data_IF_699790286886
#
_entry.id   IF_699790286886
#
_cell.length_a   1.000
_cell.length_b   1.000
_cell.length_c   1.000
_cell.angle_alpha   90.00
_cell.angle_beta   90.00
_cell.angle_gamma   90.00
#
_symmetry.space_group_name_H-M   'P 1'
#
loop_
_entity.id
_entity.type
_entity.pdbx_description
1 polymer ?
#
# COMPACT_ATOMS: atom_id res chain seq x y z
N UNK A 1 11.46 -8.95 -2.15
CA UNK A 1 10.10 -9.41 -3.01
C UNK A 1 9.56 -10.06 -1.44
N UNK A 2 8.60 -9.11 -1.09
CA UNK A 2 7.10 -9.78 0.03
C UNK A 2 6.52 -11.15 -1.00
N UNK A 3 6.65 -12.18 0.15
CA UNK A 3 6.07 -13.49 -0.40
C UNK A 3 4.65 -13.16 -0.07
N UNK A 4 3.23 -12.79 -1.15
CA UNK A 4 2.13 -13.41 -1.08
C UNK A 4 1.80 -14.35 -0.39
N UNK A 5 1.34 -14.42 0.80
CA UNK A 5 0.96 -16.28 1.50
C UNK A 5 -0.04 -16.46 0.30
N UNK A 6 0.13 -17.82 0.45
CA UNK A 6 -0.52 -19.22 -0.18
C UNK A 6 -2.22 -18.74 -0.12
N UNK A 7 -2.76 -18.55 0.86
CA UNK A 7 -3.79 -18.32 1.50
C UNK A 7 -4.54 -17.35 1.21
N UNK A 8 -4.32 -15.74 0.19
CA UNK A 8 -4.84 -15.01 -0.58
C UNK A 8 -5.48 -15.62 -1.62
N UNK A 9 -6.68 -15.60 -2.40
CA UNK A 9 -7.32 -16.18 -3.34
C UNK A 9 -6.63 -14.79 -4.08
N UNK A 10 -6.35 -15.71 -5.35
CA UNK A 10 -6.05 -14.87 -6.66
C UNK A 10 -6.77 -14.50 -7.12
N UNK A 11 -6.78 -12.99 -8.00
CA UNK A 11 -7.98 -12.78 -8.82
C UNK A 11 -9.41 -12.20 -7.84
N UNK A 12 -9.59 -11.93 -6.41
CA UNK A 12 -10.47 -11.45 -5.71
C UNK A 12 -10.66 -9.94 -5.91
N UNK A 13 -11.66 -9.08 -6.98
CA UNK A 13 -11.67 -8.24 -6.97
C UNK A 13 -12.19 -7.26 -5.27
N UNK A 14 -11.50 -6.24 -5.25
CA UNK A 14 -11.74 -5.87 -3.69
C UNK A 14 -13.06 -4.62 -3.87
N UNK A 15 -14.05 -4.99 -3.25
CA UNK A 15 -15.09 -4.16 -2.95
C UNK A 15 -15.15 -2.77 -2.23
N UNK A 16 -15.92 -1.80 -2.66
CA UNK A 16 -15.75 -0.75 -1.44
C UNK A 16 -15.83 -1.23 0.40
N UNK A 17 -17.08 -2.09 0.57
CA UNK A 17 -17.37 -2.50 1.74
C UNK A 17 -16.09 -3.36 2.38
N UNK A 18 -15.33 -4.38 1.53
CA UNK A 18 -14.52 -4.66 1.89
C UNK A 18 -12.95 -4.05 2.32
N UNK A 19 -12.64 -3.28 1.37
CA UNK A 19 -12.01 -2.11 1.62
C UNK A 19 -12.27 -0.88 2.86
N UNK A 20 -13.30 -0.55 3.05
CA UNK A 20 -13.62 0.04 4.84
C UNK A 20 -12.93 -1.13 6.12
N UNK A 21 -13.07 -2.29 5.75
CA UNK A 21 -12.69 -3.37 6.96
C UNK A 21 -10.95 -3.41 6.90
N UNK A 22 -10.60 -3.61 5.74
CA UNK A 22 -9.20 -3.78 5.81
C UNK A 22 -8.28 -2.79 6.28
N UNK A 23 -7.23 -2.98 7.23
CA UNK A 23 -6.09 -1.97 7.81
C UNK A 23 -5.50 -1.14 6.88
N UNK A 24 -5.19 -0.13 7.24
CA UNK A 24 -4.68 1.04 6.50
C UNK A 24 -3.60 1.53 7.44
N UNK A 25 -2.54 2.07 6.73
CA UNK A 25 -1.40 3.11 6.98
C UNK A 25 -1.49 4.10 6.18
N UNK A 26 -1.04 5.48 6.98
CA UNK A 26 -1.48 6.58 6.16
C UNK A 26 0.15 7.66 6.51
N UNK A 27 0.96 7.54 5.08
CA UNK A 27 2.35 7.64 5.38
C UNK A 27 2.21 9.31 4.79
N UNK A 28 2.90 10.32 5.16
CA UNK A 28 3.39 11.72 5.03
C UNK A 28 2.05 12.46 5.08
N UNK A 29 1.01 11.94 5.72
CA UNK A 29 -0.18 12.58 6.04
C UNK A 29 0.04 14.55 5.93
N UNK A 30 -0.60 15.17 5.29
CA UNK A 30 -0.74 16.70 5.32
C UNK A 30 -2.29 17.24 5.73
N UNK A 31 -2.17 18.06 6.08
CA UNK A 31 -3.05 18.85 7.19
C UNK A 31 -3.21 19.20 8.30
N UNK A 32 -4.45 19.70 8.95
CA UNK A 32 -4.99 19.37 10.37
C UNK A 32 -4.98 18.10 10.90
N UNK A 33 -4.13 17.85 11.98
CA UNK A 33 -3.83 16.56 12.14
C UNK A 33 -5.08 15.79 13.01
N UNK A 34 -5.92 16.71 13.52
CA UNK A 34 -7.00 16.34 14.19
C UNK A 34 -7.85 15.57 13.60
N UNK A 35 -8.30 16.37 12.62
CA UNK A 35 -9.06 16.05 11.62
C UNK A 35 -8.71 14.44 10.67
N UNK A 36 -7.61 14.41 10.41
CA UNK A 36 -7.12 13.12 9.98
C UNK A 36 -7.40 11.91 11.02
N UNK A 37 -6.72 12.32 11.94
CA UNK A 37 -6.81 11.54 13.12
C UNK A 37 -8.32 10.80 13.34
N UNK A 38 -9.61 11.95 13.56
CA UNK A 38 -10.90 11.22 13.50
C UNK A 38 -11.12 10.57 12.08
N UNK A 39 -10.89 10.76 10.81
CA UNK A 39 -11.25 10.26 9.79
C UNK A 39 -10.57 9.24 9.76
N UNK A 40 -9.46 8.75 10.09
CA UNK A 40 -8.30 7.59 10.26
C UNK A 40 -8.88 6.22 11.46
N UNK A 41 -9.46 6.77 12.33
CA UNK A 41 -10.27 6.27 13.27
C UNK A 41 -11.66 5.44 12.10
N UNK A 42 -12.06 6.09 11.91
CA UNK A 42 -12.73 4.63 11.03
C UNK A 42 -13.10 4.63 9.90
N UNK A 43 -11.76 4.66 9.31
CA UNK A 43 -10.90 3.69 8.25
C UNK A 43 -10.36 2.86 8.55
N UNK A 44 -10.05 2.32 9.95
CA UNK A 44 -8.71 1.09 10.26
C UNK A 44 -7.57 1.38 9.82
N UNK A 45 -7.25 3.08 10.33
CA UNK A 45 -5.80 3.35 9.94
C UNK A 45 -5.19 2.73 11.26
N UNK A 46 -4.45 2.42 11.43
CA UNK A 46 -3.49 1.81 12.63
C UNK A 46 -2.24 2.67 12.69
N UNK A 47 -1.90 3.46 11.67
CA UNK A 47 -0.46 4.70 11.97
C UNK A 47 -0.38 5.74 10.86
N UNK A 48 -0.16 6.87 11.23
CA UNK A 48 -0.22 7.97 10.86
C UNK A 48 0.85 8.35 10.65
N UNK A 49 1.55 9.00 9.97
CA UNK A 49 3.39 9.64 9.82
C UNK A 49 2.20 10.96 9.25
N UNK A 50 2.57 12.10 9.73
CA UNK A 50 2.37 13.23 9.54
C UNK A 50 3.60 14.41 9.11
N UNK A 51 3.24 15.21 8.33
CA UNK A 51 4.70 15.95 8.04
C UNK A 51 3.52 17.28 8.48
N UNK A 52 5.26 17.84 9.20
CA UNK A 52 4.46 18.70 10.07
C UNK A 52 6.01 19.75 9.93
N UNK A 53 6.12 21.04 10.49
CA UNK A 53 6.97 21.68 10.76
C UNK A 53 7.77 21.25 11.81
N UNK A 54 9.50 21.73 12.20
CA UNK A 54 9.60 20.94 13.82
C UNK A 54 9.22 21.34 14.25
N UNK A 55 9.14 23.54 14.31
CA UNK A 55 8.40 24.16 15.78
C UNK A 55 7.13 23.71 15.72
N UNK A 56 6.33 22.83 15.03
CA UNK A 56 4.50 22.36 15.11
C UNK A 56 4.67 21.28 15.36
N UNK A 57 5.93 20.46 15.89
CA UNK A 57 6.04 18.75 16.72
C UNK A 57 5.35 19.25 18.11
N UNK A 58 5.49 19.94 18.63
CA UNK A 58 5.31 20.15 20.38
C UNK A 58 3.79 19.90 20.88
N UNK A 59 3.33 21.07 20.00
CA UNK A 59 2.07 21.15 19.93
C UNK A 59 1.00 20.21 19.14
N UNK A 60 1.94 19.26 18.16
CA UNK A 60 1.44 18.34 17.63
C UNK A 60 1.14 16.83 18.41
N UNK A 61 1.84 16.70 19.28
CA UNK A 61 2.39 16.02 20.16
C UNK A 61 1.20 16.21 20.80
N UNK A 62 0.65 16.47 21.72
CA UNK A 62 -0.40 16.40 22.50
C UNK A 62 -1.56 16.31 21.54
N UNK A 63 -1.68 16.55 20.25
CA UNK A 63 -2.95 15.58 19.55
C UNK A 63 -2.70 14.48 19.31
N UNK A 64 -1.50 14.34 19.11
CA UNK A 64 -1.02 12.68 18.97
C UNK A 64 -1.13 11.81 20.39
N UNK A 65 -1.19 12.32 21.41
CA UNK A 65 -1.26 11.62 22.61
C UNK A 65 -2.39 11.32 23.39
N UNK A 66 -3.75 12.00 22.68
CA UNK A 66 -4.70 11.72 23.07
C UNK A 66 -5.29 11.00 21.81
N UNK A 67 -4.65 10.29 20.93
CA UNK A 67 -5.19 9.55 19.79
C UNK A 67 -5.06 8.21 20.42
N UNK A 68 -5.69 6.78 19.93
CA UNK A 68 -5.76 5.46 20.04
C UNK A 68 -4.61 5.18 18.73
N UNK A 69 -4.60 5.82 18.07
CA UNK A 69 -3.57 5.57 16.59
C UNK A 69 -2.72 5.89 16.92
N UNK A 70 -1.33 5.36 16.26
CA UNK A 70 -0.28 5.34 16.80
C UNK A 70 0.08 6.70 15.67
N UNK A 71 1.21 7.69 15.69
CA UNK A 71 1.31 8.84 14.88
C UNK A 71 3.12 9.10 15.50
N UNK A 72 3.41 8.86 14.07
CA UNK A 72 5.04 9.78 13.99
C UNK A 72 5.06 10.87 12.99
N UNK A 73 5.84 11.96 13.88
CA UNK A 73 6.96 13.22 12.48
C UNK A 73 7.36 12.96 12.13
N UNK A 74 6.86 13.18 10.52
CA UNK A 74 8.25 13.43 9.34
C UNK A 74 8.16 15.39 9.38
N UNK A 75 9.50 15.62 9.46
CA UNK A 75 9.48 16.65 9.67
C UNK A 75 10.61 17.39 7.81
N UNK A 76 9.99 18.37 7.55
CA UNK A 76 10.96 19.56 6.63
C UNK A 76 12.11 19.56 7.15
N UNK A 77 13.47 19.57 6.86
CA UNK A 77 14.61 20.21 7.11
C UNK A 77 15.14 20.53 5.92
N UNK A 78 15.27 21.25 6.52
CA UNK A 78 16.20 22.72 5.07
C UNK A 78 17.63 23.08 5.15
N UNK A 79 18.28 22.71 6.76
CA UNK A 79 19.52 22.39 6.48
C UNK A 79 19.86 22.51 8.18
N UNK A 80 20.83 22.67 8.79
CA UNK A 80 21.63 22.39 10.06
C UNK A 80 20.76 22.76 11.23
N UNK A 81 19.96 23.92 11.13
CA UNK A 81 19.47 24.57 12.27
C UNK A 81 17.99 23.48 12.85
N UNK A 82 17.60 22.91 11.45
CA UNK A 82 16.37 22.35 11.46
C UNK A 82 16.90 20.93 12.05
N UNK A 83 17.85 20.29 11.93
CA UNK A 83 18.38 19.13 11.99
C UNK A 83 19.29 19.24 13.21
N UNK A 84 19.70 20.30 14.42
CA UNK A 84 19.86 20.69 15.35
C UNK A 84 18.22 20.19 16.06
N UNK A 85 17.49 20.60 15.98
CA UNK A 85 15.97 20.71 16.37
C UNK A 85 15.39 19.19 16.25
N UNK A 86 15.78 18.50 14.87
CA UNK A 86 15.38 16.99 15.04
C UNK A 86 16.43 16.32 16.16
N UNK A 87 17.11 16.32 16.30
CA UNK A 87 18.39 15.55 17.22
C UNK A 87 17.82 15.78 19.14
N UNK A 88 17.54 17.18 18.97
CA UNK A 88 17.06 17.74 20.61
C UNK A 88 15.53 17.11 20.91
N UNK A 89 14.61 16.46 20.07
CA UNK A 89 13.29 16.27 19.97
C UNK A 89 12.83 15.49 21.23
N UNK A 90 12.51 16.41 21.87
CA UNK A 90 11.80 16.16 23.25
C UNK A 90 10.83 15.38 23.59
N UNK A 91 9.86 15.14 22.33
CA UNK A 91 8.69 14.46 22.26
C UNK A 91 9.11 13.33 21.87
N UNK A 92 9.70 12.36 21.07
CA UNK A 92 10.64 11.59 20.82
C UNK A 92 9.70 10.63 19.81
N UNK A 93 8.76 11.54 19.02
CA UNK A 93 8.07 11.95 18.32
C UNK A 93 8.31 11.69 16.33
N UNK A 94 9.16 12.32 16.28
CA UNK A 94 10.00 12.67 15.00
C UNK A 94 10.61 11.64 14.67
N UNK A 95 10.04 10.83 13.96
CA UNK A 95 10.70 9.40 13.21
C UNK A 95 11.40 9.20 12.07
N UNK A 96 11.06 10.87 11.36
CA UNK A 96 12.58 11.11 10.61
C UNK A 96 12.27 12.25 9.61
N UNK A 97 12.89 13.08 8.58
CA UNK A 97 13.00 14.24 7.34
C UNK A 97 12.68 13.70 6.34
N UNK A 98 12.08 14.95 5.49
CA UNK A 98 12.04 15.11 4.27
C UNK A 98 13.69 15.97 3.44
N UNK A 99 13.96 15.28 3.04
CA UNK A 99 15.47 15.99 2.30
C UNK A 99 15.05 16.68 0.62
N UNK A 100 15.16 17.54 0.28
CA UNK A 100 14.30 18.16 -0.78
C UNK A 100 15.34 18.57 -1.60
N UNK A 101 17.10 18.41 -1.11
CA UNK A 101 18.46 18.95 -1.74
C UNK A 101 19.66 17.96 -1.78
N UNK A 102 20.06 17.71 -2.40
CA UNK A 102 21.31 16.66 -2.28
C UNK A 102 21.86 16.88 -1.19
N UNK A 103 22.00 18.07 -0.26
CA UNK A 103 23.17 18.94 0.38
C UNK A 103 22.32 18.40 1.70
N UNK A 104 21.01 18.31 2.10
CA UNK A 104 20.16 18.51 2.83
C UNK A 104 19.96 16.59 3.19
N UNK A 105 20.08 15.93 2.46
CA UNK A 105 19.86 14.40 2.11
C UNK A 105 21.57 14.16 2.98
N UNK A 106 22.75 14.84 2.47
CA UNK A 106 24.14 14.47 2.98
C UNK A 106 24.16 14.95 4.78
N UNK A 107 23.35 15.95 4.81
CA UNK A 107 23.38 16.61 6.09
C UNK A 107 22.38 15.37 7.47
N UNK A 108 21.41 14.78 6.66
CA UNK A 108 20.31 14.05 7.48
C UNK A 108 21.29 12.75 7.73
N UNK A 109 22.01 11.93 6.66
CA UNK A 109 22.64 10.95 6.67
C UNK A 109 23.73 10.50 7.23
N UNK A 110 24.41 11.96 7.52
CA UNK A 110 25.85 11.78 8.25
C UNK A 110 25.44 12.17 9.68
N UNK A 111 24.46 12.89 9.75
CA UNK A 111 23.78 12.66 11.49
C UNK A 111 23.00 11.12 11.44
N UNK A 112 23.03 10.51 10.90
CA UNK A 112 22.06 8.70 11.32
C UNK A 112 20.80 9.26 10.48
N UNK A 113 19.82 10.14 10.83
CA UNK A 113 18.47 10.68 10.58
C UNK A 113 18.16 10.25 9.44
N UNK A 114 17.13 9.08 9.41
CA UNK A 114 16.10 8.57 8.61
C UNK A 114 15.65 9.51 7.73
N UNK A 115 15.56 9.20 6.27
CA UNK A 115 15.32 10.40 5.89
C UNK A 115 13.99 10.01 4.21
N UNK A 116 13.34 10.71 3.91
CA UNK A 116 12.73 10.68 2.72
C UNK A 116 13.20 11.50 1.77
N UNK A 117 13.79 11.19 0.32
CA UNK A 117 14.12 12.51 -0.59
C UNK A 117 12.77 12.25 -1.29
N UNK A 118 12.64 13.86 -1.51
CA UNK A 118 11.47 14.48 -2.46
C UNK A 118 12.02 15.77 -3.31
N UNK A 119 12.85 14.89 -3.94
CA UNK A 119 13.43 16.30 -5.28
C UNK A 119 13.90 15.13 -6.64
N UNK A 120 13.63 15.80 -7.32
CA UNK A 120 14.37 15.39 -8.96
C UNK A 120 15.41 14.86 -9.02
N UNK A 121 16.02 15.12 -8.37
CA UNK A 121 17.66 14.60 -8.87
C UNK A 121 18.18 13.11 -8.24
N UNK A 122 18.53 12.34 -9.10
CA UNK A 122 18.40 10.86 -8.09
C UNK A 122 19.51 9.82 -8.24
N UNK A 123 20.47 10.11 -8.98
CA UNK A 123 21.51 9.17 -8.96
C UNK A 123 22.29 9.24 -8.17
N UNK A 124 22.49 10.47 -7.71
CA UNK A 124 23.77 11.14 -6.21
C UNK A 124 23.49 10.30 -4.57
N UNK A 125 22.11 10.68 -4.36
CA UNK A 125 21.27 11.21 -3.29
C UNK A 125 20.58 9.85 -2.61
N UNK A 126 19.78 9.44 -3.72
CA UNK A 126 19.09 8.23 -3.08
C UNK A 126 19.57 6.99 -2.47
N UNK A 127 20.68 6.37 -2.70
CA UNK A 127 21.18 5.50 -2.30
C UNK A 127 20.94 5.32 -0.70
N UNK A 128 20.75 6.48 0.13
CA UNK A 128 20.96 6.35 1.23
C UNK A 128 19.40 6.70 2.36
N UNK A 129 18.35 7.03 0.93
CA UNK A 129 17.08 7.60 1.36
C UNK A 129 16.24 6.03 2.25
N UNK A 130 15.74 6.29 3.24
CA UNK A 130 14.85 5.48 3.40
C UNK A 130 13.52 5.08 2.47
N UNK A 131 13.40 5.94 2.01
CA UNK A 131 12.36 5.97 0.70
C UNK A 131 12.54 7.48 -0.10
N UNK A 132 11.90 7.13 -1.56
CA UNK A 132 11.66 8.16 -2.45
C UNK A 132 10.34 8.82 -2.94
N UNK A 133 9.86 9.91 -3.20
CA UNK A 133 8.81 9.95 -3.58
C UNK A 133 8.11 10.54 -5.07
N UNK A 134 8.86 10.82 -5.41
CA UNK A 134 8.95 10.85 -7.23
C UNK A 134 8.62 9.42 -7.79
N UNK A 135 7.51 9.16 -8.08
CA UNK A 135 7.26 8.18 -8.75
C UNK A 135 6.87 8.63 -9.71
N UNK A 136 6.54 9.61 -10.63
CA UNK A 136 6.29 10.57 -11.85
C UNK A 136 7.44 10.62 -12.67
N UNK A 137 8.56 11.09 -11.76
CA UNK A 137 9.92 11.62 -12.46
C UNK A 137 10.09 10.38 -12.95
N UNK A 138 10.70 9.46 -11.96
CA UNK A 138 11.14 8.03 -12.44
C UNK A 138 10.73 7.51 -13.47
N UNK A 139 9.30 7.44 -13.87
CA UNK A 139 8.83 6.92 -15.20
C UNK A 139 9.55 7.61 -16.47
N UNK A 140 9.95 8.94 -16.27
CA UNK A 140 10.37 9.56 -17.50
C UNK A 140 12.00 9.11 -17.67
N UNK A 141 12.62 7.69 -16.50
CA UNK A 141 13.95 6.82 -17.62
C UNK A 141 13.67 5.42 -17.71
N UNK A 142 12.37 5.18 -18.05
CA UNK A 142 11.95 4.38 -18.80
C UNK A 142 11.83 4.44 -20.54
N UNK A 143 12.47 3.49 -21.39
CA UNK A 143 12.32 3.52 -22.76
C UNK A 143 11.46 2.52 -22.99
N UNK A 144 11.23 2.27 -24.06
CA UNK A 144 10.10 1.44 -25.09
C UNK A 144 10.83 0.87 -25.84
N UNK A 145 11.71 0.00 -25.80
CA UNK A 145 12.12 -0.84 -26.66
C UNK A 145 11.67 -1.57 -28.30
N UNK A 146 12.32 -1.45 -29.46
CA UNK A 146 11.84 -2.05 -30.30
C UNK A 146 10.56 -3.14 -30.92
N UNK A 147 10.82 -4.10 -29.06
CA UNK A 147 9.73 -5.23 -28.99
C UNK A 147 8.50 -4.75 -28.35
N UNK A 148 8.22 -3.47 -28.16
CA UNK A 148 7.80 -2.64 -27.72
C UNK A 148 7.52 -3.02 -25.94
N UNK A 149 8.09 -3.43 -25.65
CA UNK A 149 9.00 -3.66 -23.46
C UNK A 149 9.20 -2.34 -23.52
N UNK A 150 8.62 -2.29 -22.13
CA UNK A 150 9.36 -0.88 -21.18
C UNK A 150 9.86 -1.68 -20.04
N UNK A 151 11.25 -0.87 -20.54
CA UNK A 151 12.65 -1.06 -19.34
C UNK A 151 12.77 0.10 -18.53
N UNK A 152 13.37 -0.14 -17.26
CA UNK A 152 13.59 1.10 -16.54
C UNK A 152 15.02 1.41 -17.44
N UNK A 153 15.43 2.20 -17.40
CA UNK A 153 17.09 2.86 -17.25
C UNK A 153 17.55 4.29 -16.37
N UNK A 154 18.91 4.33 -16.19
CA UNK A 154 19.23 5.33 -15.11
C UNK A 154 19.19 4.99 -13.74
N UNK A 155 18.24 6.35 -13.06
CA UNK A 155 18.02 5.91 -11.83
C UNK A 155 16.96 5.03 -11.37
N UNK A 156 15.81 4.97 -12.53
CA UNK A 156 14.71 3.44 -11.74
C UNK A 156 15.39 2.16 -12.13
N UNK A 157 16.75 2.07 -12.94
CA UNK A 157 17.46 0.80 -12.59
C UNK A 157 17.81 0.65 -11.44
N UNK A 158 18.24 1.71 -10.59
CA UNK A 158 18.88 1.87 -9.19
C UNK A 158 18.12 1.64 -8.53
N UNK A 159 16.93 2.30 -8.24
CA UNK A 159 15.65 1.94 -7.56
C UNK A 159 15.19 0.61 -7.39
N UNK A 160 15.07 0.29 -8.22
CA UNK A 160 14.69 -1.17 -8.64
C UNK A 160 15.78 -2.45 -7.86
N UNK A 161 17.09 -2.37 -8.42
CA UNK A 161 18.04 -3.21 -7.78
C UNK A 161 18.40 -3.02 -6.92
N UNK A 162 18.55 -1.89 -6.01
CA UNK A 162 17.95 -1.60 -4.36
C UNK A 162 16.91 -1.38 -4.05
N UNK A 163 15.80 -2.50 -4.22
CA UNK A 163 14.52 -2.72 -3.50
C UNK A 163 14.05 -1.81 -3.10
N UNK A 164 14.63 0.37 -3.30
CA UNK A 164 14.41 1.24 -2.41
C UNK A 164 12.82 1.98 -2.27
N UNK A 165 12.27 1.72 -1.28
CA UNK A 165 10.61 2.16 -1.33
C UNK A 165 10.57 3.72 -1.99
N UNK A 166 9.67 2.88 -2.68
CA UNK A 166 8.82 3.75 -3.48
C UNK A 166 7.57 4.66 -2.96
N UNK A 167 7.37 6.04 -2.50
CA UNK A 167 5.67 5.87 -1.54
C UNK A 167 5.46 6.88 -3.04
N UNK A 168 4.26 6.39 -3.48
CA UNK A 168 3.29 6.50 -4.48
C UNK A 168 2.25 7.70 -3.36
N UNK A 169 2.05 9.24 -4.34
CA UNK A 169 1.13 9.88 -3.53
C UNK A 169 0.03 10.53 -4.41
N UNK A 170 -1.16 9.61 -5.47
CA UNK A 170 -1.88 10.28 -6.28
C UNK A 170 -2.32 10.75 -5.50
N UNK A 171 -3.40 11.48 -4.72
CA UNK A 171 -3.75 12.55 -4.22
C UNK A 171 -3.19 13.76 -4.52
N UNK A 172 -1.84 13.74 -3.70
CA UNK A 172 -0.70 14.81 -4.01
C UNK A 172 -0.04 15.11 -4.79
N UNK A 173 -0.13 14.00 -6.13
CA UNK A 173 0.23 14.05 -7.48
C UNK A 173 -1.01 14.93 -8.01
N UNK A 174 -2.13 15.53 -7.77
CA UNK A 174 -2.97 15.26 -8.67
C UNK A 174 -3.00 17.21 -7.86
N UNK A 175 -2.83 17.29 -6.78
CA UNK A 175 -2.91 18.80 -5.89
C UNK A 175 -2.07 19.15 -6.59
N UNK A 176 -0.23 18.91 -6.98
CA UNK A 176 0.44 19.46 -7.27
C UNK A 176 0.41 19.42 -8.97
N UNK A 177 -0.95 19.32 -9.78
CA UNK A 177 -0.93 19.13 -10.91
C UNK A 177 0.17 18.40 -11.69
N UNK A 178 0.75 16.90 -11.24
CA UNK A 178 1.78 16.38 -12.49
C UNK A 178 0.54 15.12 -12.61
N UNK A 179 -0.45 14.93 -12.44
CA UNK A 179 -1.73 14.32 -13.47
C UNK A 179 -3.26 14.76 -13.04
N UNK A 180 -3.50 14.46 -14.24
CA UNK A 180 -5.19 14.82 -13.57
C UNK A 180 -6.17 13.90 -13.06
N UNK A 181 -5.94 12.61 -13.07
CA UNK A 181 -6.68 11.37 -12.36
C UNK A 181 -5.78 10.44 -11.81
N UNK A 182 -6.29 9.91 -11.02
CA UNK A 182 -5.56 8.90 -9.87
C UNK A 182 -5.31 7.56 -11.20
N UNK A 183 -5.84 6.94 -12.20
CA UNK A 183 -5.89 6.54 -12.97
C UNK A 183 -4.95 6.82 -13.69
N UNK A 184 -4.55 7.85 -13.70
CA UNK A 184 -2.96 8.53 -14.66
C UNK A 184 -1.54 7.86 -14.19
N UNK A 185 -2.03 7.73 -12.88
CA UNK A 185 -0.72 7.56 -11.55
C UNK A 185 -0.04 6.06 -11.97
N UNK A 186 1.78 5.91 -12.62
CA UNK A 186 2.06 4.85 -12.36
C UNK A 186 2.23 3.27 -11.62
N UNK A 187 1.41 3.71 -10.02
CA UNK A 187 1.66 2.94 -9.43
C UNK A 187 1.29 1.97 -9.72
N UNK A 188 -0.04 1.50 -10.37
CA UNK A 188 0.21 -0.04 -10.58
C UNK A 188 1.43 -1.01 -12.10
N UNK A 189 1.64 -0.27 -12.79
CA UNK A 189 2.87 0.41 -13.73
C UNK A 189 4.04 -0.42 -13.21
N UNK A 190 4.86 0.71 -11.72
CA UNK A 190 5.70 0.29 -11.33
C UNK A 190 5.95 -0.70 -10.19
N UNK A 191 4.72 -1.39 -9.96
CA UNK A 191 4.34 -2.93 -8.80
C UNK A 191 4.54 -3.75 -9.97
N UNK A 192 3.74 -3.77 -10.99
CA UNK A 192 4.14 -4.69 -12.08
C UNK A 192 5.48 -4.85 -12.57
N UNK A 193 6.48 -4.34 -12.62
CA UNK A 193 7.55 -3.87 -13.10
C UNK A 193 8.56 -4.16 -12.05
N UNK A 194 7.77 -4.98 -10.51
CA UNK A 194 8.50 -4.99 -9.60
C UNK A 194 8.97 -4.05 -8.47
N UNK A 195 9.14 -2.84 -8.83
CA UNK A 195 9.06 -1.86 -7.65
C UNK A 195 8.43 -2.25 -6.32
N UNK A 196 9.39 -1.37 -5.41
CA UNK A 196 8.73 -1.57 -4.09
C UNK A 196 8.02 -0.54 -4.12
N UNK A 197 7.06 -0.62 -4.40
CA UNK A 197 6.26 0.04 -4.14
C UNK A 197 5.02 0.33 -2.96
N UNK A 198 5.55 1.71 -2.12
CA UNK A 198 4.49 1.78 -1.07
C UNK A 198 3.40 3.28 -1.44
N UNK A 199 2.01 3.52 -1.06
CA UNK A 199 1.19 4.54 -0.72
C UNK A 199 1.31 5.09 0.37
N UNK A 200 1.14 6.24 0.17
CA UNK A 200 0.61 7.89 1.31
C UNK A 200 -0.95 6.93 2.07
N UNK A 201 -1.75 6.87 1.24
CA UNK A 201 -2.91 6.72 1.62
C UNK A 201 -3.83 5.67 0.67
N UNK A 202 -3.96 4.42 1.31
CA UNK A 202 -5.07 3.72 0.20
C UNK A 202 -6.64 3.89 0.67
N UNK A 203 -6.89 5.04 0.02
CA UNK A 203 -8.08 5.54 0.01
C UNK A 203 -9.28 4.21 -1.01
N UNK A 204 -10.18 4.32 -1.00
CA UNK A 204 -10.96 3.66 -1.70
C UNK A 204 -11.10 4.37 -3.33
N UNK A 205 -11.15 5.59 -3.00
CA UNK A 205 -10.75 6.06 -4.39
C UNK A 205 -9.98 5.94 -5.26
N UNK A 206 -8.58 5.30 -4.54
CA UNK A 206 -7.36 5.11 -4.63
C UNK A 206 -7.46 3.99 -5.31
N UNK A 207 -8.33 2.50 -4.49
CA UNK A 207 -8.44 1.10 -4.80
C UNK A 207 -9.19 0.92 -6.16
N UNK A 208 -10.07 1.87 -6.23
CA UNK A 208 -11.13 2.10 -7.43
C UNK A 208 -10.38 2.49 -8.69
N UNK A 209 -9.94 3.36 -8.67
CA UNK A 209 -9.10 4.04 -9.89
C UNK A 209 -7.87 3.05 -10.23
N UNK A 210 -7.60 2.23 -9.72
CA UNK A 210 -6.09 1.17 -9.92
C UNK A 210 -6.65 -0.07 -9.80
N UNK A 211 -8.23 -0.29 -9.93
CA UNK A 211 -8.50 -1.52 -10.00
C UNK A 211 -7.46 -2.54 -8.91
N UNK A 212 -7.10 -2.84 -8.07
CA UNK A 212 -6.28 -3.37 -7.25
C UNK A 212 -6.98 -3.92 -7.05
N UNK A 213 -6.24 -5.82 -6.87
CA UNK A 213 -6.81 -7.04 -6.63
C UNK A 213 -6.19 -6.87 -4.55
N UNK A 214 -6.83 -8.32 -4.31
CA UNK A 214 -7.02 -8.39 -2.86
C UNK A 214 -4.91 -8.56 -2.83
N UNK A 215 -4.81 -9.38 -3.42
CA UNK A 215 -3.32 -9.53 -3.11
C UNK A 215 -2.05 -8.39 -3.86
N UNK A 216 -2.70 -7.71 -4.39
CA UNK A 216 -1.96 -6.28 -4.72
C UNK A 216 -2.22 -5.50 -3.74
N UNK A 217 -2.92 -5.00 -2.86
CA UNK A 217 -3.53 -4.83 -2.02
C UNK A 217 -2.94 -4.96 -0.80
N UNK A 218 -2.63 -6.79 -0.35
CA UNK A 218 -1.62 -7.14 0.49
C UNK A 218 -0.53 -6.48 -0.04
N UNK A 219 0.41 -6.80 -0.43
CA UNK A 219 1.60 -6.25 -1.09
C UNK A 219 2.01 -5.19 -1.09
N UNK A 220 0.86 -3.93 -1.36
CA UNK A 220 1.16 -2.52 -1.27
C UNK A 220 0.73 -2.30 0.44
N UNK A 221 0.26 -2.86 0.85
CA UNK A 221 0.02 -2.12 2.75
C UNK A 221 1.55 -3.10 3.14
N UNK A 222 1.74 -3.98 2.70
CA UNK A 222 3.02 -4.50 3.61
C UNK A 222 4.08 -3.71 3.06
N UNK A 223 4.44 -3.38 2.17
CA UNK A 223 5.57 -2.74 1.50
C UNK A 223 5.51 -1.12 1.88
N UNK A 224 4.40 -0.48 2.19
CA UNK A 224 4.14 1.12 3.08
C UNK A 224 4.00 1.15 4.44
N UNK A 225 4.14 -0.61 5.02
CA UNK A 225 4.35 -0.52 6.62
C UNK A 225 5.61 -0.94 6.64
N UNK A 226 6.96 -1.47 5.64
CA UNK A 226 7.99 -1.56 5.66
C UNK A 226 8.73 -0.06 5.29
N UNK A 227 8.29 0.61 4.46
CA UNK A 227 8.42 1.87 4.21
C UNK A 227 8.43 3.00 5.33
N UNK A 228 7.73 2.20 6.11
CA UNK A 228 7.31 3.32 7.52
C UNK A 228 8.63 3.90 8.18
N UNK A 229 8.44 4.69 9.03
CA UNK A 229 9.68 5.18 9.83
C UNK A 229 9.58 4.03 11.52
N UNK A 230 8.44 3.47 11.54
CA UNK A 230 7.79 2.76 12.69
C UNK A 230 9.20 2.02 12.68
N UNK A 231 9.48 1.31 14.31
CA UNK A 231 10.49 0.54 14.62
C UNK A 231 9.97 -0.92 14.21
N UNK A 232 11.52 -1.76 13.92
CA UNK A 232 11.00 -3.04 13.20
C UNK A 232 10.06 -4.19 14.11
N UNK A 233 10.47 -3.82 15.43
CA UNK A 233 9.82 -4.94 16.29
C UNK A 233 8.03 -3.84 16.41
N UNK A 234 7.62 -3.25 16.03
CA UNK A 234 6.28 -2.45 15.62
C UNK A 234 6.08 -2.96 14.73
N UNK A 235 6.42 -2.30 13.48
CA UNK A 235 6.48 -3.18 12.26
C UNK A 235 5.89 -4.73 12.04
N UNK A 236 6.72 -5.32 12.94
CA UNK A 236 6.46 -7.03 12.69
C UNK A 236 5.18 -7.59 13.56
N UNK A 237 4.78 -6.44 15.00
CA UNK A 237 3.76 -6.83 15.34
C UNK A 237 2.38 -6.49 14.65
N UNK A 238 2.73 -4.83 14.07
CA UNK A 238 1.56 -5.41 13.41
C UNK A 238 0.90 -5.79 12.28
N UNK A 239 2.08 -6.35 11.44
CA UNK A 239 1.62 -7.39 10.25
C UNK A 239 1.70 -8.79 10.67
N UNK A 240 1.90 -9.04 12.44
CA UNK A 240 1.76 -10.73 12.62
C UNK A 240 0.15 -10.55 13.33
N UNK A 241 -0.12 -9.43 13.96
CA UNK A 241 -1.47 -9.31 14.96
C UNK A 241 -2.45 -8.44 14.53
N UNK A 242 -2.35 -8.13 13.08
CA UNK A 242 -3.31 -7.56 12.78
C UNK A 242 -3.56 -7.44 11.55
N UNK A 243 -2.70 -7.09 10.79
CA UNK A 243 -2.66 -7.41 8.76
C UNK A 243 -2.24 -8.63 8.51
N UNK A 244 -1.75 -9.98 9.11
CA UNK A 244 -2.28 -10.95 8.87
C UNK A 244 -3.47 -11.62 9.05
N UNK A 245 -3.68 -11.90 10.25
CA UNK A 245 -4.76 -12.14 10.88
C UNK A 245 -6.65 -11.16 9.80
N UNK A 246 -6.22 -10.04 9.86
CA UNK A 246 -7.31 -9.28 8.90
C UNK A 246 -7.53 -10.11 7.81
N UNK A 247 -6.29 -10.54 6.89
CA UNK A 247 -6.60 -11.10 5.35
C UNK A 247 -6.83 -12.55 5.83
N UNK A 248 -6.57 -13.09 6.60
CA UNK A 248 -6.90 -14.69 6.87
C UNK A 248 -8.20 -14.89 7.29
N UNK A 249 -9.15 -14.31 8.00
CA UNK A 249 -10.47 -13.71 8.20
C UNK A 249 -11.15 -13.75 6.60
N UNK A 250 -10.62 -12.77 5.85
CA UNK A 250 -11.12 -12.84 4.31
C UNK A 250 -11.20 -14.24 3.68
N UNK A 251 -10.27 -14.91 4.15
CA UNK A 251 -10.54 -16.39 3.14
C UNK A 251 -11.21 -17.14 3.46
N UNK A 252 -11.30 -17.15 4.89
CA UNK A 252 -12.00 -18.32 5.88
C UNK A 252 -13.64 -17.93 5.40
N UNK A 253 -14.05 -16.47 5.25
CA UNK A 253 -15.49 -16.29 5.09
C UNK A 253 -15.73 -15.89 3.25
N UNK A 254 -14.60 -16.41 2.57
CA UNK A 254 -14.68 -16.69 1.02
C UNK A 254 -15.19 -18.14 0.88
N UNK A 255 -14.28 -19.45 1.74
CA UNK A 255 -14.21 -20.63 1.59
C UNK A 255 -15.86 -20.85 2.11
N UNK A 256 -16.81 -20.30 3.21
CA UNK A 256 -17.70 -20.08 3.66
C UNK A 256 -18.50 -20.07 2.48
N UNK A 257 -18.85 -19.21 1.91
CA UNK A 257 -19.71 -19.19 0.93
C UNK A 257 -19.75 -19.83 0.11
N UNK A 258 -18.78 -19.84 -0.79
CA UNK A 258 -18.41 -21.40 -2.01
C UNK A 258 -19.02 -22.65 -0.90
N UNK A 259 -18.93 -22.90 0.23
CA UNK A 259 -19.61 -24.07 0.57
C UNK A 259 -21.07 -24.42 0.93
N UNK A 260 -21.74 -23.08 0.86
CA UNK A 260 -23.06 -22.63 1.23
C UNK A 260 -23.36 -22.66 0.32
N UNK A 261 -23.36 -22.90 -1.39
CA UNK A 261 -24.11 -23.29 -2.53
C UNK A 261 -24.63 -24.34 -1.86
N UNK A 262 -26.11 -24.28 -2.55
CA UNK A 262 -27.13 -25.19 -1.77
C UNK A 262 -27.07 -26.17 -3.23
N UNK A 263 -26.13 -27.17 -3.15
CA UNK A 263 -26.23 -28.52 -3.91
C UNK A 263 -27.86 -29.02 -4.64
N UNK A 264 -28.38 -28.25 -5.11
CA UNK A 264 -29.95 -28.78 -5.29
C UNK A 264 -29.66 -28.98 -6.89
N UNK A 265 -28.86 -29.80 -6.83
CA UNK A 265 -29.30 -30.93 -7.95
C UNK A 265 -30.51 -32.34 -7.12
N UNK A 266 -31.36 -32.07 -7.02
CA UNK A 266 -32.76 -33.17 -7.08
C UNK A 266 -32.42 -33.76 -8.68
N UNK A 267 -31.39 -34.98 -9.06
CA UNK A 267 -31.81 -35.84 -9.56
C UNK A 267 -32.72 -36.44 -9.84
N UNK A 268 -33.40 -35.42 -10.92
CA UNK A 268 -34.50 -36.35 -11.43
C UNK A 268 -34.23 -37.34 -11.37
N UNK A 269 -34.70 -38.46 -10.86
CA UNK A 269 -34.93 -39.90 -11.24
C UNK A 269 -36.07 -40.30 -12.15
N UNK A 270 -35.98 -40.04 -12.93
CA UNK A 270 -37.33 -41.07 -13.99
C UNK A 270 -37.55 -41.86 -13.51
N UNK A 271 -38.97 -42.22 -13.56
CA UNK A 271 -39.22 -43.32 -13.07
C UNK A 271 -39.26 -44.53 -13.92
N UNK A 272 -39.13 -45.79 -13.45
CA UNK A 272 -39.22 -46.64 -14.30
C UNK A 272 -40.27 -47.01 -15.07
N UNK A 273 -39.71 -47.14 -16.76
CA UNK A 273 -40.55 -47.50 -17.70
C UNK A 273 -41.35 -48.84 -17.34
N UNK A 274 -42.32 -48.74 -16.69
CA UNK A 274 -42.79 -50.35 -16.65
C UNK A 274 -43.81 -50.42 -18.27
N UNK A 275 -43.40 -51.23 -19.09
CA UNK A 275 -43.67 -51.98 -20.00
C UNK A 275 -44.93 -52.19 -19.54
N UNK A 276 -45.92 -52.80 -20.63
CA UNK A 276 -47.61 -52.98 -20.41
C UNK A 276 -46.82 -54.50 -21.25
N UNK A 277 -47.26 -55.46 -20.37
CA UNK A 277 -47.85 -56.59 -20.92
C UNK A 277 -47.77 -56.84 -22.67
N UNK A 278 -48.66 -56.16 -22.96
CA UNK A 278 -49.09 -56.26 -24.79
C UNK A 278 -47.64 -55.47 -25.75
N UNK A 279 -46.60 -54.38 -24.91
CA UNK A 279 -45.70 -54.31 -25.42
C UNK A 279 -44.39 -54.90 -25.30
N UNK A 280 -44.42 -55.70 -24.30
CA UNK A 280 -43.34 -56.85 -24.47
C UNK A 280 -43.55 -58.44 -25.14
N UNK A 281 -45.21 -58.46 -25.80
CA UNK A 281 -44.72 -59.50 -26.58
C UNK A 281 -44.78 -59.21 -28.40
N UNK A 282 -44.23 -57.82 -28.38
CA UNK A 282 -43.79 -57.48 -29.50
C UNK A 282 -42.22 -57.44 -30.08
N UNK A 283 -41.51 -57.72 -29.41
CA UNK A 283 -39.85 -58.11 -29.13
C UNK A 283 -39.61 -59.68 -29.05
N UNK A 284 -39.83 -60.65 -29.95
CA UNK A 284 -39.93 -61.85 -30.00
C UNK A 284 -39.39 -62.10 -31.46
N UNK A 285 -38.04 -61.43 -32.07
CA UNK A 285 -37.66 -62.52 -32.99
C UNK A 285 -37.09 -63.89 -33.58
N UNK A 286 -38.01 -64.52 -34.26
CA UNK A 286 -38.12 -65.94 -34.91
C UNK A 286 -36.56 -66.04 -35.61
#
# INVERSE_FOLDING_TARGET
>A
MVITPDFLPENKTLTPELVATLPKICLQSRGDLSTILAQAKNRHVMYVEHLAAVADVPQLANIAEESSIMVGFVVDCTGPADLEAIMDDPTGLIVGAVAHTPEVAALLRNALVPYVYDGSVLEQVIYAAARITDAIGLVSDFQLTDDAEIIPTGAAVFVLDRNLPLLCQPAEDIRQEKIEIISDHPLVLLDSMGFNVAVDDMTAEVIEATELEIDQYYRLLHNTLEASFLPMRTRMALREQVIEPAFAELVDAATDVSSSSPASQQSAQEPPISLTPEQAAAIDPA
#
